data_IF_872051439809
#
_entry.id   IF_872051439809
#
_cell.length_a   1.000
_cell.length_b   1.000
_cell.length_c   1.000
_cell.angle_alpha   90.00
_cell.angle_beta   90.00
_cell.angle_gamma   90.00
#
_symmetry.space_group_name_H-M   'P 1'
#
loop_
_entity.id
_entity.type
_entity.pdbx_description
1 polymer ?
#
# COMPACT_ATOMS: atom_id res chain seq x y z
N UNK A 1 -28.84 -8.94 -8.19
CA UNK A 1 -28.61 -8.16 -6.97
C UNK A 1 -29.06 -6.86 -7.00
N UNK A 2 -30.03 -5.91 -6.74
CA UNK A 2 -30.34 -4.63 -6.17
C UNK A 2 -29.12 -3.50 -6.09
N UNK A 3 -28.17 -3.06 -6.91
CA UNK A 3 -27.57 -1.99 -6.52
C UNK A 3 -27.99 -0.58 -6.08
N UNK A 4 -27.08 0.16 -5.21
CA UNK A 4 -27.26 1.64 -4.94
C UNK A 4 -26.35 1.89 -5.44
N UNK A 5 -26.44 3.44 -5.70
CA UNK A 5 -24.86 4.36 -5.69
C UNK A 5 -24.74 4.81 -4.46
N UNK A 6 -23.76 4.92 -3.57
CA UNK A 6 -23.52 5.54 -2.19
C UNK A 6 -21.86 6.38 -2.54
N UNK A 7 -22.05 7.59 -1.93
CA UNK A 7 -20.88 8.42 -2.06
C UNK A 7 -19.93 7.92 -0.91
N UNK A 8 -18.76 7.55 -1.01
CA UNK A 8 -17.56 7.54 -0.12
C UNK A 8 -16.50 8.35 -0.07
N UNK A 9 -15.46 8.08 0.93
CA UNK A 9 -14.45 8.90 0.71
C UNK A 9 -13.31 8.08 0.17
N UNK A 10 -12.63 8.79 -0.95
CA UNK A 10 -11.81 8.10 -1.89
C UNK A 10 -10.14 7.40 -1.95
N UNK A 11 -10.25 7.69 -0.14
CA UNK A 11 -8.98 7.25 0.57
C UNK A 11 -9.54 7.38 2.19
N UNK A 12 -9.06 6.48 2.72
CA UNK A 12 -9.13 6.19 4.29
C UNK A 12 -8.23 7.36 5.13
N UNK A 13 -8.79 8.09 5.72
CA UNK A 13 -8.08 9.44 6.70
C UNK A 13 -7.07 8.81 7.16
N UNK A 14 -7.24 7.78 8.40
CA UNK A 14 -6.13 7.16 8.84
C UNK A 14 -5.24 6.40 7.92
N UNK A 15 -5.39 6.33 6.61
CA UNK A 15 -4.02 6.21 5.45
C UNK A 15 -3.75 7.21 5.25
N UNK A 16 -3.90 8.40 4.99
CA UNK A 16 -3.33 9.57 4.80
C UNK A 16 -2.44 10.15 5.49
N UNK A 17 -3.32 10.10 7.19
CA UNK A 17 -2.53 10.58 8.24
C UNK A 17 -0.99 9.97 8.39
N UNK A 18 -1.00 8.46 8.20
CA UNK A 18 -0.01 7.63 8.41
C UNK A 18 1.24 7.62 7.42
N UNK A 19 0.60 8.23 6.16
CA UNK A 19 1.31 7.90 5.16
C UNK A 19 2.32 9.83 5.55
N UNK A 20 1.47 10.72 5.85
CA UNK A 20 1.65 12.10 5.99
C UNK A 20 3.06 11.90 6.98
N UNK A 21 2.83 11.41 8.35
CA UNK A 21 3.77 11.04 9.30
C UNK A 21 5.07 10.29 8.90
N UNK A 22 4.67 9.21 7.90
CA UNK A 22 6.13 8.48 7.70
C UNK A 22 6.80 9.66 6.37
N UNK A 23 6.34 10.11 5.77
CA UNK A 23 6.82 11.12 4.91
C UNK A 23 8.00 12.49 5.69
N UNK A 24 6.75 13.19 7.19
CA UNK A 24 7.74 13.53 8.16
C UNK A 24 8.76 13.12 8.50
N UNK A 25 8.74 12.27 8.93
CA UNK A 25 9.97 11.48 9.37
C UNK A 25 11.28 11.11 8.44
N UNK A 26 11.05 10.74 7.07
CA UNK A 26 11.81 10.55 6.17
C UNK A 26 12.33 12.39 5.79
N UNK A 27 11.78 13.19 6.19
CA UNK A 27 12.24 14.63 5.39
C UNK A 27 13.01 14.73 7.35
N UNK A 28 12.48 14.67 8.03
CA UNK A 28 13.36 15.09 9.65
C UNK A 28 14.98 14.49 9.47
N UNK A 29 14.46 12.67 9.12
CA UNK A 29 16.10 12.07 8.93
C UNK A 29 17.10 12.65 7.86
N UNK A 30 16.76 13.28 6.92
CA UNK A 30 17.40 13.96 5.64
C UNK A 30 17.02 15.45 5.43
N UNK A 31 17.10 16.12 6.67
CA UNK A 31 17.47 17.24 7.49
C UNK A 31 16.70 18.52 6.11
N UNK A 32 15.38 17.84 5.89
CA UNK A 32 14.71 18.70 4.98
C UNK A 32 13.51 19.70 5.66
N UNK A 33 13.15 20.73 5.03
CA UNK A 33 12.35 21.47 5.78
C UNK A 33 10.73 20.30 5.97
N UNK A 34 9.84 20.61 7.06
CA UNK A 34 9.21 20.48 7.25
C UNK A 34 8.14 20.42 6.24
N UNK A 35 7.06 19.17 5.94
CA UNK A 35 6.25 19.23 4.55
C UNK A 35 5.28 20.56 4.69
N UNK A 36 5.02 21.62 3.77
CA UNK A 36 4.08 22.85 3.98
C UNK A 36 2.66 21.44 3.93
N UNK A 37 2.03 21.55 5.04
CA UNK A 37 0.61 21.28 4.64
C UNK A 37 -0.25 22.73 4.12
N UNK A 38 -0.05 22.79 3.43
CA UNK A 38 -1.31 23.15 2.71
C UNK A 38 -2.36 23.03 3.81
N UNK A 39 -3.34 24.02 4.35
CA UNK A 39 -4.42 24.10 5.16
C UNK A 39 -5.57 23.51 4.14
N UNK A 40 -5.46 22.37 3.72
CA UNK A 40 -6.50 21.42 3.00
C UNK A 40 -7.72 21.71 3.88
N UNK A 41 -8.57 22.96 3.96
CA UNK A 41 -9.89 22.90 4.24
C UNK A 41 -10.39 22.08 3.17
N UNK A 42 -10.73 22.20 2.02
CA UNK A 42 -11.15 21.13 1.31
C UNK A 42 -11.36 19.71 1.45
N UNK A 43 -12.55 19.09 1.36
CA UNK A 43 -13.53 18.12 2.06
C UNK A 43 -12.52 16.86 1.21
N UNK A 44 -12.32 16.02 1.97
CA UNK A 44 -11.83 14.49 1.24
C UNK A 44 -12.85 14.26 0.22
N UNK A 45 -11.43 14.11 -0.90
CA UNK A 45 -12.21 13.69 -2.06
C UNK A 45 -13.10 12.73 -1.98
N UNK A 46 -14.16 12.55 -2.63
CA UNK A 46 -15.06 11.77 -2.39
C UNK A 46 -15.05 10.88 -3.83
N UNK A 47 -15.80 9.39 -3.99
CA UNK A 47 -16.35 8.58 -4.93
C UNK A 47 -17.50 8.04 -4.76
N UNK A 48 -18.17 7.88 -5.88
CA UNK A 48 -19.55 6.92 -6.08
C UNK A 48 -18.61 5.66 -6.19
N UNK A 49 -19.60 5.13 -5.31
CA UNK A 49 -19.33 2.98 -5.61
C UNK A 49 -20.74 2.46 -5.10
N UNK A 50 -20.98 1.47 -5.78
CA UNK A 50 -21.89 0.68 -6.28
C UNK A 50 -21.82 -0.16 -4.97
N UNK A 51 -22.76 -0.02 -3.76
CA UNK A 51 -23.15 -0.85 -2.92
C UNK A 51 -24.20 -2.31 -3.21
N UNK A 52 -24.32 -3.12 -2.55
CA UNK A 52 -25.56 -4.27 -2.37
C UNK A 52 -26.63 -3.70 -1.86
N UNK A 53 -27.90 -3.98 -2.14
CA UNK A 53 -28.49 -3.60 -0.63
C UNK A 53 -29.43 -4.65 -0.01
N UNK A 54 -28.63 -5.74 -0.49
CA UNK A 54 -29.14 -7.27 0.22
C UNK A 54 -27.89 -6.89 1.32
N UNK A 55 -26.74 -7.03 0.63
CA UNK A 55 -25.77 -6.91 1.39
C UNK A 55 -25.00 -5.86 1.65
N UNK A 56 -24.82 -5.11 2.65
CA UNK A 56 -24.34 -3.59 2.39
C UNK A 56 -22.92 -3.56 2.79
N UNK A 57 -22.35 -5.07 3.58
CA UNK A 57 -20.95 -4.43 3.81
C UNK A 57 -19.62 -5.03 2.71
N UNK A 58 -20.56 -5.69 1.83
CA UNK A 58 -20.23 -6.55 0.33
C UNK A 58 -19.59 -5.60 -0.43
N UNK A 59 -18.33 -5.80 -1.30
CA UNK A 59 -17.34 -5.05 -2.03
C UNK A 59 -17.64 -5.21 -3.53
N UNK A 60 -18.09 -4.37 -4.58
CA UNK A 60 -17.87 -4.67 -5.40
C UNK A 60 -16.73 -5.12 -5.92
N UNK A 61 -16.48 -5.92 -6.50
CA UNK A 61 -15.36 -6.77 -7.27
C UNK A 61 -15.61 -6.77 -8.94
N UNK A 62 -14.24 -5.93 -9.67
CA UNK A 62 -14.20 -6.45 -11.05
C UNK A 62 -12.83 -6.52 -11.63
N UNK A 63 -12.42 -7.77 -11.40
CA UNK A 63 -11.29 -8.51 -11.93
C UNK A 63 -11.01 -9.34 -12.84
N UNK A 64 -10.44 -9.18 -14.21
CA UNK A 64 -10.15 -10.01 -14.95
C UNK A 64 -10.01 -11.48 -14.65
N UNK A 65 -11.05 -12.09 -15.05
CA UNK A 65 -10.67 -13.86 -14.61
C UNK A 65 -11.80 -13.98 -13.62
N UNK A 66 -12.40 -13.57 -12.68
CA UNK A 66 -13.46 -13.21 -11.88
C UNK A 66 -14.84 -12.73 -11.86
N UNK A 67 -15.90 -13.47 -11.43
CA UNK A 67 -17.31 -13.20 -11.28
C UNK A 67 -16.98 -11.47 -11.40
N UNK A 68 -17.70 -10.34 -11.99
CA UNK A 68 -18.49 -9.09 -11.75
C UNK A 68 -19.64 -9.16 -10.36
N UNK A 69 -19.22 -8.68 -9.38
CA UNK A 69 -20.76 -8.84 -8.44
C UNK A 69 -20.08 -8.05 -6.82
N UNK A 70 -20.93 -8.76 -6.10
CA UNK A 70 -20.75 -8.28 -4.82
C UNK A 70 -19.84 -9.24 -4.06
N UNK A 71 -18.72 -9.42 -3.48
CA UNK A 71 -17.78 -10.33 -2.69
C UNK A 71 -16.60 -9.85 -1.38
N UNK A 72 -16.21 -10.67 -0.75
CA UNK A 72 -15.58 -10.44 0.10
C UNK A 72 -14.17 -11.24 -0.13
N UNK A 73 -13.15 -10.68 0.36
CA UNK A 73 -11.72 -11.06 0.38
C UNK A 73 -11.30 -11.83 1.61
N UNK A 74 -10.91 -12.60 1.23
CA UNK A 74 -9.89 -13.27 2.63
C UNK A 74 -8.64 -13.13 2.49
N UNK A 75 -7.92 -12.79 3.67
CA UNK A 75 -6.52 -11.98 4.12
C UNK A 75 -6.13 -13.51 4.78
N UNK A 76 -5.73 -14.51 4.46
CA UNK A 76 -5.57 -15.87 5.31
C UNK A 76 -3.64 -15.82 5.15
N UNK A 77 -3.16 -15.76 6.82
CA UNK A 77 -1.66 -15.94 7.13
C UNK A 77 -1.50 -17.37 7.68
N UNK A 78 -0.64 -17.87 7.07
CA UNK A 78 -0.18 -19.64 7.09
C UNK A 78 1.30 -19.53 8.00
N UNK A 79 1.78 -20.37 8.17
CA UNK A 79 2.47 -20.67 9.13
C UNK A 79 3.50 -21.73 8.28
N UNK A 80 4.65 -21.31 7.55
CA UNK A 80 5.38 -22.01 6.14
C UNK A 80 5.76 -23.62 6.70
N UNK A 81 5.98 -23.47 8.01
CA UNK A 81 6.73 -24.72 8.38
C UNK A 81 5.89 -25.43 8.83
N UNK A 82 4.88 -25.31 9.34
CA UNK A 82 3.58 -26.11 9.50
C UNK A 82 2.29 -26.79 8.89
N UNK A 83 2.32 -25.40 8.01
CA UNK A 83 1.36 -24.86 7.20
C UNK A 83 -0.35 -24.79 7.67
N UNK A 84 -0.07 -24.39 8.95
CA UNK A 84 -1.29 -23.62 9.97
C UNK A 84 -1.73 -22.62 9.58
N UNK A 85 -3.01 -21.97 9.59
CA UNK A 85 -3.40 -21.22 9.05
C UNK A 85 -3.57 -20.56 10.80
N UNK A 86 -2.73 -19.12 10.71
CA UNK A 86 -2.62 -18.29 12.15
C UNK A 86 -3.47 -16.99 12.25
N UNK A 87 -4.01 -16.57 11.13
CA UNK A 87 -4.44 -15.43 11.47
C UNK A 87 -5.95 -15.35 9.62
N UNK A 88 -6.61 -15.03 9.96
CA UNK A 88 -7.54 -14.97 8.99
C UNK A 88 -8.69 -13.80 9.36
N UNK A 89 -8.60 -12.96 8.27
CA UNK A 89 -9.48 -11.60 7.94
C UNK A 89 -10.12 -11.62 6.83
N UNK A 90 -11.57 -11.00 6.82
CA UNK A 90 -12.47 -11.04 5.90
C UNK A 90 -12.45 -9.50 5.97
N UNK A 91 -12.23 -8.87 4.74
CA UNK A 91 -12.87 -7.57 4.30
C UNK A 91 -13.54 -7.63 2.70
N UNK A 92 -14.42 -6.43 2.75
CA UNK A 92 -15.28 -5.93 1.60
C UNK A 92 -14.04 -6.42 0.15
N UNK A 93 -14.33 -6.90 -0.60
CA UNK A 93 -13.70 -7.03 -1.87
C UNK A 93 -13.27 -5.84 -2.63
N UNK A 94 -13.89 -4.89 -2.14
CA UNK A 94 -13.08 -3.98 -2.97
C UNK A 94 -12.24 -3.06 -2.01
N UNK A 95 -11.72 -3.37 -0.87
CA UNK A 95 -10.97 -2.74 0.01
C UNK A 95 -9.46 -3.43 -0.38
N UNK A 96 -8.72 -2.71 -0.40
CA UNK A 96 -6.84 -3.35 -1.16
C UNK A 96 -6.11 -3.57 -0.33
N UNK A 97 -5.51 -4.82 -0.66
CA UNK A 97 -5.39 -6.31 0.17
C UNK A 97 -4.03 -5.35 1.21
N UNK A 98 -3.74 -4.20 1.25
CA UNK A 98 -1.93 -3.74 1.73
C UNK A 98 -2.89 -3.47 3.12
N UNK A 99 -4.16 -2.89 3.43
CA UNK A 99 -4.86 -2.00 4.26
C UNK A 99 -5.01 -2.69 5.92
N UNK A 100 -5.25 -4.06 5.53
CA UNK A 100 -5.37 -4.82 6.41
C UNK A 100 -4.44 -5.28 7.31
N UNK A 101 -3.12 -5.01 6.45
CA UNK A 101 -1.84 -5.89 7.09
C UNK A 101 -1.28 -5.41 8.63
N UNK A 102 -2.03 -4.33 8.94
CA UNK A 102 -1.72 -3.41 10.66
C UNK A 102 -2.65 -4.27 11.10
N UNK A 103 -3.61 -4.69 10.92
CA UNK A 103 -4.46 -5.69 11.42
C UNK A 103 -4.62 -6.63 12.50
N UNK A 104 -4.05 -7.22 10.63
CA UNK A 104 -3.57 -8.77 11.10
C UNK A 104 -2.48 -8.94 11.32
N UNK A 105 -1.11 -7.79 11.80
CA UNK A 105 -0.32 -7.74 12.64
C UNK A 105 -0.24 -7.86 14.04
N UNK A 106 -0.96 -6.89 14.39
CA UNK A 106 -1.68 -6.35 15.69
C UNK A 106 -2.71 -7.81 16.27
N UNK A 107 -3.10 -8.63 15.24
CA UNK A 107 -4.04 -10.12 15.80
C UNK A 107 -2.77 -10.78 16.00
N UNK A 108 -2.06 -11.39 15.07
CA UNK A 108 -0.86 -11.98 15.54
C UNK A 108 -0.20 -11.73 16.63
N UNK A 109 0.05 -10.71 17.04
CA UNK A 109 1.21 -10.62 17.65
C UNK A 109 0.16 -10.85 19.60
N UNK A 110 -1.14 -10.29 19.25
CA UNK A 110 -1.82 -10.73 19.98
C UNK A 110 -2.12 -12.46 20.94
N UNK A 111 -2.44 -13.33 19.70
CA UNK A 111 -2.62 -14.17 19.60
C UNK A 111 -1.34 -15.28 20.22
N UNK A 112 -0.44 -14.87 19.67
CA UNK A 112 1.23 -15.87 19.80
C UNK A 112 1.92 -15.28 20.26
N UNK A 113 1.89 -13.92 20.97
CA UNK A 113 2.87 -13.28 21.73
C UNK A 113 3.78 -12.83 21.38
N UNK A 114 4.19 -12.95 19.90
CA UNK A 114 5.63 -12.51 19.09
C UNK A 114 5.06 -12.60 17.58
N UNK A 115 6.14 -11.42 16.69
CA UNK A 115 6.02 -11.79 15.63
C UNK A 115 6.96 -12.75 14.89
N UNK A 116 6.47 -12.54 13.53
CA UNK A 116 7.14 -13.60 12.71
C UNK A 116 8.60 -12.81 12.29
N UNK A 117 9.27 -13.40 11.98
CA UNK A 117 11.21 -12.77 11.67
C UNK A 117 11.01 -12.93 10.11
N UNK A 118 10.16 -13.31 9.82
CA UNK A 118 9.40 -13.21 8.29
C UNK A 118 8.39 -13.00 7.50
N UNK A 119 8.21 -12.43 6.81
CA UNK A 119 6.85 -12.69 6.20
C UNK A 119 6.79 -12.78 4.89
N UNK A 120 6.51 -13.91 4.31
CA UNK A 120 6.21 -14.02 2.38
C UNK A 120 5.18 -13.30 1.92
N UNK A 121 4.66 -12.83 1.07
CA UNK A 121 4.05 -11.39 0.68
C UNK A 121 3.51 -11.36 -0.72
N UNK A 122 2.52 -11.72 -1.52
CA UNK A 122 2.91 -11.28 -2.87
C UNK A 122 3.23 -10.01 -3.46
N UNK A 123 3.45 -9.82 -5.01
CA UNK A 123 3.57 -8.52 -5.86
C UNK A 123 2.39 -7.27 -5.68
N UNK A 124 1.40 -7.72 -5.15
CA UNK A 124 0.48 -6.41 -4.43
C UNK A 124 1.10 -6.00 -3.43
N UNK A 125 1.48 -6.40 -2.36
CA UNK A 125 2.06 -5.90 -1.02
C UNK A 125 3.58 -4.43 -1.38
N UNK A 126 4.03 -4.97 -2.43
CA UNK A 126 5.31 -4.65 -2.86
C UNK A 126 5.00 -2.59 -3.07
N UNK A 127 5.01 -2.43 -2.28
CA UNK A 127 4.97 -0.62 -1.76
C UNK A 127 6.06 -0.39 -0.40
N UNK A 128 5.80 1.18 -0.02
CA UNK A 128 6.77 1.79 0.54
C UNK A 128 6.62 1.77 1.89
N UNK A 129 4.66 1.97 1.82
CA UNK A 129 4.42 2.02 3.69
C UNK A 129 4.17 0.27 4.20
N UNK A 130 4.21 -0.41 3.42
CA UNK A 130 4.53 -2.14 3.89
C UNK A 130 5.03 -2.37 4.38
N UNK A 131 6.62 -2.19 3.44
CA UNK A 131 7.38 -2.35 3.96
C UNK A 131 8.18 -1.23 5.20
N UNK A 132 7.85 -0.71 4.87
CA UNK A 132 8.32 0.18 6.17
C UNK A 132 7.88 -0.12 7.60
N UNK A 133 6.48 -0.58 7.59
CA UNK A 133 5.75 -0.94 8.45
C UNK A 133 5.95 -2.08 9.21
N UNK A 134 6.42 -3.10 8.26
CA UNK A 134 7.20 -4.87 8.28
C UNK A 134 8.58 -4.45 9.38
N UNK A 135 9.27 -3.58 8.52
CA UNK A 135 10.58 -3.49 9.17
C UNK A 135 10.72 -2.78 10.52
N UNK A 136 9.37 -2.17 10.45
CA UNK A 136 9.44 -1.53 11.98
C UNK A 136 8.82 -1.77 12.78
N UNK A 137 8.27 -3.46 12.66
CA UNK A 137 8.32 -4.54 13.63
C UNK A 137 8.98 -5.46 13.33
N UNK A 138 10.27 -5.20 13.34
CA UNK A 138 11.59 -6.07 12.93
C UNK A 138 11.09 -7.74 12.31
N UNK A 139 10.38 -6.67 11.04
CA UNK A 139 9.74 -7.90 10.49
C UNK A 139 10.94 -8.08 9.22
N UNK A 140 11.27 -9.45 8.60
CA UNK A 140 12.13 -8.92 6.98
C UNK A 140 10.98 -9.03 6.12
N UNK A 141 10.50 -8.34 5.23
CA UNK A 141 9.21 -8.95 4.15
C UNK A 141 9.97 -9.07 2.82
N UNK A 142 9.60 -10.79 2.37
CA UNK A 142 9.71 -11.14 1.48
C UNK A 142 9.00 -11.03 0.46
N UNK A 143 8.78 -10.20 -0.44
CA UNK A 143 7.81 -9.31 -1.24
C UNK A 143 7.76 -9.58 -3.02
N UNK A 144 7.27 -10.50 -3.64
CA UNK A 144 6.88 -10.65 -4.64
C UNK A 144 7.87 -9.40 -5.93
N UNK A 145 8.70 -10.09 -6.55
CA UNK A 145 8.81 -8.84 -7.36
C UNK A 145 7.70 -8.31 -8.59
N UNK A 146 7.33 -7.11 -8.35
CA UNK A 146 6.60 -6.67 -9.75
C UNK A 146 7.25 -5.84 -10.80
N UNK A 147 6.61 -6.58 -11.75
CA UNK A 147 7.52 -5.99 -13.15
C UNK A 147 6.65 -4.27 -13.33
N UNK A 148 7.31 -3.73 -13.78
CA UNK A 148 7.09 -1.89 -13.94
C UNK A 148 6.70 -2.20 -15.31
N UNK A 149 5.23 -2.59 -15.53
CA UNK A 149 4.79 -1.84 -17.18
C UNK A 149 5.07 -0.37 -17.41
N UNK A 150 5.68 0.12 -18.99
CA UNK A 150 6.43 0.91 -19.26
C UNK A 150 4.99 1.80 -20.22
N UNK A 151 4.54 2.85 -19.58
CA UNK A 151 2.94 3.50 -20.48
C UNK A 151 3.84 4.76 -20.90
N UNK A 152 3.76 4.63 -22.30
CA UNK A 152 4.26 5.24 -23.19
C UNK A 152 5.65 5.40 -23.30
N UNK A 153 6.55 6.72 -23.77
CA UNK A 153 7.55 6.92 -24.29
C UNK A 153 9.07 7.56 -23.17
N UNK A 154 8.40 6.79 -21.73
CA UNK A 154 9.55 7.43 -20.69
C UNK A 154 10.16 6.12 -20.68
N UNK A 155 11.28 6.52 -20.34
CA UNK A 155 12.62 5.33 -19.75
C UNK A 155 12.40 4.65 -18.51
N UNK A 156 12.55 3.50 -18.43
CA UNK A 156 12.20 2.67 -17.63
C UNK A 156 14.19 2.78 -16.17
N UNK A 157 12.68 2.92 -15.11
CA UNK A 157 14.22 2.64 -14.02
C UNK A 157 15.78 2.08 -14.33
N UNK A 158 15.54 1.03 -14.80
CA UNK A 158 16.98 0.32 -15.43
C UNK A 158 17.85 1.16 -16.15
N UNK A 159 17.28 2.04 -17.07
CA UNK A 159 17.89 3.22 -17.49
C UNK A 159 18.69 4.34 -17.03
N UNK A 160 18.21 4.52 -15.60
CA UNK A 160 18.92 5.20 -14.80
C UNK A 160 20.28 4.72 -13.73
N UNK A 161 21.22 4.97 -13.96
CA UNK A 161 22.54 4.89 -13.17
C UNK A 161 22.67 5.43 -11.96
N UNK A 162 22.82 5.00 -10.80
CA UNK A 162 23.24 5.73 -9.63
C UNK A 162 24.82 6.34 -9.26
N UNK A 163 25.12 7.68 -9.34
CA UNK A 163 26.17 7.93 -8.57
C UNK A 163 26.31 8.48 -7.28
N UNK A 164 26.83 7.55 -6.39
CA UNK A 164 26.95 7.35 -5.05
C UNK A 164 27.81 8.62 -4.79
N UNK A 165 28.59 8.74 -5.10
CA UNK A 165 29.83 10.18 -5.28
C UNK A 165 29.13 11.58 -4.95
N UNK A 166 28.09 11.89 -6.31
CA UNK A 166 27.49 13.07 -6.43
C UNK A 166 25.94 12.63 -5.29
N UNK A 167 25.92 11.82 -5.08
CA UNK A 167 24.50 11.73 -4.99
C UNK A 167 23.21 11.49 -5.71
N UNK A 168 23.32 10.96 -7.12
CA UNK A 168 21.81 11.87 -8.09
C UNK A 168 22.05 10.55 -8.82
N UNK A 169 21.07 10.50 -9.86
CA UNK A 169 21.02 9.24 -11.07
C UNK A 169 21.00 9.66 -12.14
N UNK A 170 21.91 9.57 -13.17
CA UNK A 170 22.37 9.47 -14.19
C UNK A 170 21.03 9.13 -15.31
N UNK A 171 20.56 9.72 -16.02
CA UNK A 171 19.73 9.86 -17.52
C UNK A 171 20.37 8.70 -18.50
N UNK A 172 19.16 8.40 -19.18
CA UNK A 172 20.19 7.45 -20.21
C UNK A 172 20.46 8.92 -21.15
N UNK A 173 20.19 10.12 -21.33
CA UNK A 173 20.39 10.86 -22.42
C UNK A 173 21.60 11.84 -21.65
N UNK A 174 22.47 11.33 -20.47
CA UNK A 174 23.34 12.06 -19.12
C UNK A 174 22.90 12.62 -18.29
N UNK A 175 21.28 13.54 -18.38
CA UNK A 175 21.07 14.29 -17.63
C UNK A 175 21.16 13.76 -15.48
N UNK A 176 21.69 14.49 -15.30
CA UNK A 176 21.52 14.52 -13.90
C UNK A 176 20.16 14.54 -12.87
N UNK A 177 19.62 13.92 -12.08
CA UNK A 177 18.41 13.94 -11.79
C UNK A 177 19.05 14.01 -9.75
N UNK A 178 18.78 14.78 -9.14
CA UNK A 178 18.93 14.51 -7.76
C UNK A 178 17.22 14.67 -6.67
N UNK A 179 17.47 14.20 -6.00
CA UNK A 179 15.79 13.45 -4.92
C UNK A 179 15.02 14.76 -4.56
N UNK A 180 14.49 14.90 -4.99
CA UNK A 180 13.71 16.62 -4.35
C UNK A 180 12.73 16.12 -4.00
N UNK A 181 11.62 15.23 -3.62
CA UNK A 181 10.58 15.14 -2.71
C UNK A 181 10.41 13.96 -2.78
N UNK A 182 9.18 13.14 -1.53
CA UNK A 182 8.07 11.97 -1.44
C UNK A 182 7.03 12.24 -2.00
N UNK A 183 6.39 11.89 -3.24
CA UNK A 183 5.05 12.72 -4.06
C UNK A 183 4.18 11.83 -3.06
N UNK A 184 2.88 12.43 -2.73
CA UNK A 184 1.66 11.50 -2.35
C UNK A 184 1.17 11.56 -3.57
N UNK A 185 1.44 11.17 -4.84
CA UNK A 185 0.90 10.57 -5.95
C UNK A 185 1.95 9.65 -6.51
N UNK A 186 2.25 8.56 -5.79
CA UNK A 186 3.28 7.82 -5.91
C UNK A 186 2.67 6.31 -6.78
#
# INVERSE_FOLDING_TARGET
HKKMTVVVERTPKAYLEELDDAIERDRKELGKKPFDKKDDDDPPPTREVQQSKSDPESGQLHKEGKPDGFHYSEHRTVDSKHNIVVNVRITPANVNDVEPIAEILKDIDKRLGKQPKYMGLDAGYHNAPVCHRLAAAGIQPVVGYRRHTHKGDYFGKYRFTYDPVKNVYLGPEGHERTWRTNNREG
#
